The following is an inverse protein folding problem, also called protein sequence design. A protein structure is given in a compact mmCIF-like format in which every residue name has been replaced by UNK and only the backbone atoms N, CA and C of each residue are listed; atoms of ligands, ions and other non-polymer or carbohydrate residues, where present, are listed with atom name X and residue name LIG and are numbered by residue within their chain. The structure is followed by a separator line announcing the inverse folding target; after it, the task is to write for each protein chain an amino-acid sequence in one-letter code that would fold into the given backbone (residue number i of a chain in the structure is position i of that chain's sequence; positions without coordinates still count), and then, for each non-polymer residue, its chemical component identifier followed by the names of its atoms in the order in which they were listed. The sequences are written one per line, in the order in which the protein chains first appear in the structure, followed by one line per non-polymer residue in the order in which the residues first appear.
data_IF_535146175772
#
_entry.id   IF_535146175772
#
_cell.length_a   1.000
_cell.length_b   1.000
_cell.length_c   1.000
_cell.angle_alpha   90.00
_cell.angle_beta   90.00
_cell.angle_gamma   90.00
#
_symmetry.space_group_name_H-M   'P 1'
#
loop_
_entity.id
_entity.type
_entity.pdbx_description
1 polymer ?
#
# COMPACT_ATOMS: atom_id res chain seq x y z
N UNK A 1 -21.06 27.32 12.78
CA UNK A 1 -20.08 27.24 12.57
C UNK A 1 -19.61 25.66 11.35
N UNK A 2 -19.78 26.38 10.12
CA UNK A 2 -20.15 25.22 8.98
C UNK A 2 -18.57 24.73 9.03
N UNK A 3 -18.40 23.96 9.48
CA UNK A 3 -17.16 22.88 8.71
C UNK A 3 -16.98 23.14 7.60
N UNK A 4 -15.92 23.26 7.00
CA UNK A 4 -15.71 23.00 5.63
C UNK A 4 -14.82 22.02 4.96
N UNK A 5 -15.65 21.23 4.85
CA UNK A 5 -14.84 19.73 4.85
C UNK A 5 -13.59 19.69 3.61
N UNK A 6 -12.23 19.46 3.76
CA UNK A 6 -11.37 19.59 3.26
C UNK A 6 -11.73 17.96 2.34
N UNK A 7 -11.16 18.09 1.31
CA UNK A 7 -11.03 17.09 -0.04
C UNK A 7 -9.73 17.05 -0.07
N UNK A 8 -9.10 15.40 -0.49
CA UNK A 8 -8.00 15.19 -0.82
C UNK A 8 -8.19 14.40 -1.89
N UNK A 9 -7.76 14.80 -3.35
CA UNK A 9 -8.07 13.78 -4.69
C UNK A 9 -6.97 13.05 -4.52
N UNK A 10 -6.79 11.45 -4.67
CA UNK A 10 -6.08 11.17 -4.71
C UNK A 10 -6.14 9.94 -5.98
N UNK A 11 -4.98 10.55 -6.81
CA UNK A 11 -5.25 9.67 -7.84
C UNK A 11 -4.01 8.44 -8.55
N UNK A 12 -4.00 7.22 -7.64
CA UNK A 12 -2.89 6.21 -7.42
C UNK A 12 -3.09 5.59 -8.98
N UNK A 13 -1.90 6.38 -9.79
CA UNK A 13 -1.76 6.07 -10.90
C UNK A 13 -0.49 6.06 -11.05
N UNK A 14 0.52 4.49 -10.67
CA UNK A 14 1.81 4.35 -10.89
C UNK A 14 2.99 4.82 -9.23
N UNK A 15 2.61 4.56 -8.23
CA UNK A 15 3.35 4.81 -7.39
C UNK A 15 4.10 3.95 -7.04
N UNK A 16 5.43 3.50 -7.10
CA UNK A 16 6.79 2.55 -6.91
C UNK A 16 6.52 1.84 -5.50
N UNK A 17 6.28 0.78 -5.32
CA UNK A 17 6.03 -0.06 -4.14
C UNK A 17 7.67 0.18 -2.80
N UNK A 18 8.37 0.45 -3.42
CA UNK A 18 9.57 0.91 -2.57
C UNK A 18 9.11 2.51 -1.86
N UNK A 19 8.61 2.96 -2.41
CA UNK A 19 8.53 4.76 -2.06
C UNK A 19 7.29 4.85 -1.75
N UNK A 20 6.25 3.85 -1.85
CA UNK A 20 4.76 4.08 -1.31
C UNK A 20 4.26 4.35 0.09
N UNK A 21 4.90 3.82 1.16
CA UNK A 21 4.84 4.16 2.24
C UNK A 21 5.39 5.26 2.73
N UNK A 22 6.33 6.14 2.08
CA UNK A 22 6.61 7.39 2.12
C UNK A 22 5.50 8.36 1.37
N UNK A 23 5.06 7.98 0.70
CA UNK A 23 4.13 9.10 -0.06
C UNK A 23 2.86 9.07 0.72
N UNK A 24 2.42 7.57 1.24
CA UNK A 24 1.26 7.94 2.24
C UNK A 24 1.56 8.18 3.63
N UNK A 25 3.10 8.45 3.98
CA UNK A 25 3.19 9.37 4.94
C UNK A 25 2.91 10.54 5.50
N UNK A 26 3.71 11.14 3.74
CA UNK A 26 3.47 12.35 3.76
C UNK A 26 1.84 13.13 2.97
N UNK A 27 1.14 12.59 2.71
CA UNK A 27 -0.28 12.37 2.77
C UNK A 27 -0.76 12.45 3.78
N UNK A 28 -0.57 11.57 4.88
CA UNK A 28 -1.31 11.91 6.50
C UNK A 28 -0.81 12.63 6.94
N UNK A 29 0.24 13.50 6.46
CA UNK A 29 0.90 14.74 7.48
C UNK A 29 0.26 15.88 6.54
N UNK A 30 -0.79 16.01 6.06
CA UNK A 30 -1.96 16.90 4.83
C UNK A 30 -2.90 17.14 5.83
N UNK A 31 -3.54 18.20 6.05
CA UNK A 31 -4.61 18.68 7.05
C UNK A 31 -6.01 18.47 5.79
N UNK A 32 -6.39 16.87 5.86
CA UNK A 32 -7.62 16.61 4.76
C UNK A 32 -8.69 15.61 5.95
N UNK A 33 -9.71 16.08 5.80
CA UNK A 33 -10.82 14.77 6.02
C UNK A 33 -11.38 13.46 5.27
N UNK A 34 -11.40 13.97 4.05
CA UNK A 34 -11.59 12.83 2.79
C UNK A 34 -10.70 12.88 2.18
N UNK A 35 -10.93 11.48 1.41
CA UNK A 35 -9.62 10.89 0.14
C UNK A 35 -11.26 10.60 -0.67
N UNK A 36 -11.01 11.12 -2.06
CA UNK A 36 -11.75 10.25 -3.46
C UNK A 36 -10.32 9.53 -3.69
N UNK A 37 -10.89 8.07 -3.74
CA UNK A 37 -9.93 7.36 -4.51
C UNK A 37 -10.36 7.21 -5.71
N UNK A 38 -9.66 6.34 -6.92
CA UNK A 38 -9.71 6.35 -8.17
C UNK A 38 -11.23 5.07 -8.05
N UNK A 39 -10.93 4.26 -7.53
CA UNK A 39 -11.82 3.03 -6.99
C UNK A 39 -12.07 3.13 -5.68
N UNK A 40 -13.45 2.40 -5.41
CA UNK A 40 -14.33 2.14 -4.35
C UNK A 40 -14.94 3.34 -3.84
N UNK A 41 -15.22 3.43 -2.11
CA UNK A 41 -15.76 4.06 -1.67
C UNK A 41 -15.17 5.56 -0.90
N UNK A 42 -15.52 6.38 -0.85
CA UNK A 42 -14.82 7.91 0.07
C UNK A 42 -14.26 7.10 0.94
N UNK A 43 -12.91 7.45 1.41
CA UNK A 43 -11.98 6.99 2.37
C UNK A 43 -12.38 8.05 3.55
N UNK A 44 -11.89 8.15 4.48
CA UNK A 44 -11.40 8.98 5.91
C UNK A 44 -9.42 9.10 6.26
N UNK A 45 -9.32 10.01 6.79
CA UNK A 45 -7.66 9.66 7.03
C UNK A 45 -7.04 8.48 7.91
N UNK A 46 -8.40 7.94 8.57
CA UNK A 46 -7.79 6.99 9.39
C UNK A 46 -8.13 6.01 8.96
N UNK A 47 -8.58 4.97 7.22
CA UNK A 47 -8.76 4.28 6.80
C UNK A 47 -7.64 4.64 5.37
N UNK A 48 -6.91 5.38 5.38
CA UNK A 48 -5.58 5.95 4.64
C UNK A 48 -4.13 5.10 5.64
N UNK A 49 -4.53 5.57 7.07
CA UNK A 49 -3.54 4.71 8.27
C UNK A 49 -3.43 3.24 7.85
N UNK A 50 -4.56 2.92 8.32
CA UNK A 50 -5.15 1.50 7.97
C UNK A 50 -4.30 0.99 6.81
N UNK A 51 -4.36 1.20 5.47
CA UNK A 51 -3.99 0.95 4.72
C UNK A 51 -2.68 1.23 4.16
N UNK A 52 -1.66 2.33 4.39
CA UNK A 52 -0.76 2.51 5.01
C UNK A 52 0.00 1.04 5.87
N UNK A 53 -0.65 0.90 7.05
CA UNK A 53 0.20 0.01 7.95
C UNK A 53 -0.17 -1.56 7.32
N UNK A 54 -0.92 -1.41 6.70
CA UNK A 54 -1.28 -2.80 5.68
C UNK A 54 0.06 -3.03 4.50
N UNK A 55 0.35 -1.99 3.79
CA UNK A 55 1.36 -1.76 2.85
C UNK A 55 2.59 -1.73 3.26
N UNK A 56 3.08 -1.37 4.62
CA UNK A 56 4.18 -1.27 4.72
C UNK A 56 4.14 -2.76 5.70
N UNK A 57 3.57 -3.37 6.37
CA UNK A 57 3.79 -4.96 6.39
C UNK A 57 3.92 -5.86 5.52
N UNK A 58 3.20 -5.64 4.15
CA UNK A 58 3.25 -6.62 3.44
C UNK A 58 5.03 -6.69 2.64
N UNK A 59 5.17 -5.06 2.69
CA UNK A 59 6.55 -4.88 1.83
C UNK A 59 7.74 -5.52 2.85
N UNK A 60 7.66 -5.20 4.41
CA UNK A 60 8.81 -6.24 5.29
C UNK A 60 8.51 -7.53 4.91
N UNK A 61 7.38 -7.95 4.82
CA UNK A 61 7.39 -9.39 4.88
C UNK A 61 8.45 -9.83 3.63
N UNK A 62 7.87 -9.48 2.51
CA UNK A 62 8.31 -9.53 0.99
C UNK A 62 9.96 -9.07 1.08
N UNK A 63 10.53 -8.39 1.56
CA UNK A 63 11.99 -7.89 1.86
C UNK A 63 12.48 -9.05 2.66
N UNK A 64 11.87 -9.63 3.86
CA UNK A 64 12.71 -10.64 4.46
C UNK A 64 12.37 -11.84 3.82
N UNK A 65 11.61 -12.04 3.18
CA UNK A 65 11.11 -13.54 1.95
C UNK A 65 12.78 -13.32 1.53
N UNK A 66 12.92 -12.15 0.48
CA UNK A 66 14.30 -11.78 -0.31
C UNK A 66 15.16 -11.95 0.31
N UNK A 67 15.69 -11.41 1.71
CA UNK A 67 16.94 -11.51 2.19
C UNK A 67 17.01 -12.60 2.90
N UNK A 68 16.11 -13.86 2.93
CA UNK A 68 16.11 -15.69 3.37
C UNK A 68 16.25 -16.05 2.24
N UNK A 69 16.19 -15.63 0.82
CA UNK A 69 16.60 -16.37 -0.33
C UNK A 69 15.34 -16.86 -1.26
N UNK A 70 14.34 -16.41 -1.00
CA UNK A 70 13.27 -16.94 -1.55
C UNK A 70 13.19 -16.51 -3.40
N UNK A 71 12.78 -17.39 -3.91
CA UNK A 71 13.24 -16.95 -5.68
C UNK A 71 11.87 -15.91 -6.05
N UNK A 72 11.85 -15.61 -7.05
CA UNK A 72 10.92 -14.97 -7.66
C UNK A 72 9.54 -16.04 -7.95
N UNK A 73 10.11 -17.20 -8.14
CA UNK A 73 8.53 -17.96 -8.48
C UNK A 73 8.29 -18.23 -7.52
N UNK A 74 8.63 -18.83 -6.23
CA UNK A 74 8.63 -19.05 -4.96
C UNK A 74 7.76 -18.00 -3.99
N UNK A 75 7.80 -16.65 -4.11
CA UNK A 75 7.52 -15.46 -3.36
C UNK A 75 6.06 -15.71 -3.36
N UNK A 76 4.87 -16.18 -4.47
CA UNK A 76 3.29 -15.52 -3.93
C UNK A 76 2.78 -17.01 -3.08
N UNK A 77 3.76 -18.38 -3.32
CA UNK A 77 3.70 -19.23 -2.05
C UNK A 77 4.10 -19.06 -0.69
N UNK A 78 5.42 -18.26 -0.41
CA UNK A 78 6.01 -18.37 0.73
C UNK A 78 5.33 -16.76 1.34
N UNK A 79 4.67 -15.76 0.66
CA UNK A 79 3.80 -14.81 1.23
C UNK A 79 2.69 -14.63 2.13
N UNK A 80 2.64 -15.00 3.66
CA UNK A 80 1.66 -14.85 3.80
C UNK A 80 0.74 -13.24 3.98
N UNK A 81 0.00 -13.32 3.29
CA UNK A 81 -0.50 -12.04 3.44
C UNK A 81 -2.21 -12.26 4.13
N UNK A 82 -2.80 -13.42 4.68
CA UNK A 82 -4.14 -13.64 5.25
C UNK A 82 -4.32 -12.61 6.05
N UNK A 83 -3.82 -12.14 6.85
CA UNK A 83 -3.86 -11.19 8.26
C UNK A 83 -4.39 -9.69 7.25
N UNK A 84 -4.06 -9.33 6.48
CA UNK A 84 -4.19 -8.17 5.63
C UNK A 84 -5.62 -8.12 5.30
N UNK A 85 -6.11 -8.90 4.78
CA UNK A 85 -7.56 -9.22 4.39
C UNK A 85 -7.45 -8.45 2.74
N UNK A 86 -6.86 -8.19 1.97
CA UNK A 86 -6.55 -7.64 1.08
C UNK A 86 -6.38 -8.62 -0.24
N UNK A 87 -7.27 -8.60 -1.67
CA UNK A 87 -7.27 -9.52 -2.73
C UNK A 87 -5.68 -8.63 -3.45
N UNK A 88 -4.91 -9.11 -3.06
CA UNK A 88 -3.71 -8.71 -4.10
C UNK A 88 -3.50 -10.31 -4.77
N UNK A 89 -3.70 -9.67 -6.08
CA UNK A 89 -3.37 -11.07 -7.11
C UNK A 89 -1.63 -11.43 -7.01
N UNK A 90 -1.55 -12.68 -7.47
CA UNK A 90 -0.38 -13.01 -8.05
C UNK A 90 0.69 -12.18 -8.19
N UNK A 91 0.54 -12.04 -9.65
CA UNK A 91 0.94 -11.19 -10.39
C UNK A 91 1.81 -10.03 -10.12
N UNK A 92 0.74 -9.18 -9.17
CA UNK A 92 1.12 -8.05 -8.23
C UNK A 92 2.17 -8.41 -7.52
N UNK A 93 2.55 -9.68 -6.95
CA UNK A 93 3.24 -9.70 -5.70
C UNK A 93 4.55 -9.76 -6.53
N UNK A 94 4.48 -10.62 -7.70
CA UNK A 94 5.51 -10.62 -8.79
C UNK A 94 6.46 -9.55 -9.07
N UNK A 95 5.68 -8.83 -9.40
CA UNK A 95 5.71 -7.63 -9.98
C UNK A 95 6.30 -6.53 -8.90
N UNK A 96 6.12 -6.69 -7.45
CA UNK A 96 6.46 -5.99 -6.33
C UNK A 96 7.86 -6.11 -6.22
N UNK A 97 8.25 -7.91 -6.01
CA UNK A 97 9.31 -8.67 -6.00
C UNK A 97 10.45 -8.37 -7.07
N UNK A 98 9.86 -8.16 -8.04
CA UNK A 98 10.95 -7.33 -9.62
C UNK A 98 11.57 -5.89 -9.44
N UNK A 99 10.27 -4.99 -8.49
CA UNK A 99 10.43 -3.83 -7.89
C UNK A 99 11.82 -3.57 -6.83
N UNK A 100 11.72 -4.85 -6.13
CA UNK A 100 12.72 -4.53 -4.94
C UNK A 100 13.89 -5.07 -5.09
N UNK A 101 13.67 -5.86 -6.58
CA UNK A 101 15.33 -6.62 -6.67
C UNK A 101 16.48 -6.09 -7.17
N UNK A 102 15.71 -4.97 -8.17
CA UNK A 102 16.49 -4.52 -9.53
C UNK A 102 17.63 -3.89 -8.65
#
# INVERSE_FOLDING_TARGET
MVALSRHLLITAMAACASDWVATLDQILALDFDTVVPGHGPLLRKAEIRIFRDKFERMISRIRTLINSGTSRDDITSDLDISDLNWPLAPDRIQAIYDELTQ
#
